data_IF_751936131315
#
_entry.id   IF_751936131315
#
_cell.length_a   1.000
_cell.length_b   1.000
_cell.length_c   1.000
_cell.angle_alpha   90.00
_cell.angle_beta   90.00
_cell.angle_gamma   90.00
#
_symmetry.space_group_name_H-M   'P 1'
#
loop_
_entity.id
_entity.type
_entity.pdbx_description
1 polymer ?
#
# COMPACT_ATOMS: atom_id res chain seq x y z
N UNK A 1 18.38 7.37 -4.88
CA UNK A 1 17.30 7.94 -5.45
C UNK A 1 16.10 8.26 -4.35
N UNK A 2 14.79 9.21 -4.78
CA UNK A 2 14.16 9.09 -3.68
C UNK A 2 12.89 9.09 -4.26
N UNK A 3 11.75 8.53 -3.18
CA UNK A 3 10.28 7.99 -3.40
C UNK A 3 10.02 8.19 -4.44
N UNK A 4 9.65 9.95 -4.26
CA UNK A 4 8.62 10.89 -5.79
C UNK A 4 9.32 10.78 -6.61
N UNK A 5 10.49 10.39 -7.39
CA UNK A 5 10.92 9.79 -8.42
C UNK A 5 10.40 8.36 -9.06
N UNK A 6 10.35 7.55 -8.20
CA UNK A 6 9.12 6.37 -8.81
C UNK A 6 7.69 6.34 -8.14
N UNK A 7 7.21 7.37 -7.49
CA UNK A 7 5.91 6.46 -6.58
C UNK A 7 5.40 6.89 -8.22
N UNK A 8 4.08 6.21 -8.31
CA UNK A 8 2.67 6.63 -8.79
C UNK A 8 2.04 8.06 -7.77
N UNK A 9 2.06 9.48 -8.71
CA UNK A 9 1.65 10.56 -8.03
C UNK A 9 0.09 10.85 -7.88
N UNK A 10 -0.54 9.91 -9.29
CA UNK A 10 -1.84 9.79 -9.12
C UNK A 10 -2.77 8.88 -8.31
N UNK A 11 -2.15 8.59 -7.10
CA UNK A 11 -2.80 7.72 -6.01
C UNK A 11 -4.52 8.16 -5.62
N UNK A 12 -5.22 7.29 -6.38
CA UNK A 12 -6.72 7.27 -5.91
C UNK A 12 -6.75 6.83 -4.31
N UNK A 13 -7.60 7.60 -3.78
CA UNK A 13 -8.28 7.51 -2.58
C UNK A 13 -9.25 7.19 -2.22
N UNK A 14 -10.14 6.95 -0.84
CA UNK A 14 -11.38 6.35 -0.77
C UNK A 14 -11.66 7.43 0.86
N UNK A 15 -12.99 8.10 1.14
CA UNK A 15 -12.95 8.13 2.91
C UNK A 15 -13.57 7.18 3.47
N UNK A 16 -13.33 7.05 5.03
CA UNK A 16 -13.80 6.31 5.91
C UNK A 16 -15.49 5.53 5.93
N UNK A 17 -16.25 7.02 4.97
CA UNK A 17 -17.74 6.41 4.87
C UNK A 17 -18.09 5.66 3.49
N UNK A 18 -16.78 5.75 2.68
CA UNK A 18 -17.05 5.09 1.35
C UNK A 18 -17.19 4.01 1.74
N UNK A 19 -18.45 3.34 0.73
CA UNK A 19 -19.00 1.48 1.16
C UNK A 19 -17.73 1.29 0.24
N UNK A 20 -17.88 -0.37 0.09
CA UNK A 20 -17.09 -1.07 -0.58
C UNK A 20 -16.75 -1.29 -2.00
N UNK A 21 -18.33 -1.22 -2.47
CA UNK A 21 -18.53 -0.88 -3.65
C UNK A 21 -17.60 -0.94 -4.32
N UNK A 22 -17.91 0.73 -4.46
CA UNK A 22 -17.23 2.15 -4.26
C UNK A 22 -15.48 2.30 -4.39
N UNK A 23 -14.84 1.17 -3.06
CA UNK A 23 -13.66 1.44 -3.45
C UNK A 23 -13.08 0.24 -4.09
N UNK A 24 -14.13 -0.87 -4.53
CA UNK A 24 -13.85 -1.99 -5.43
C UNK A 24 -13.79 -1.06 -6.81
N UNK A 25 -14.67 -0.23 -7.02
CA UNK A 25 -14.65 0.36 -8.47
C UNK A 25 -12.64 1.06 -8.66
N UNK A 26 -12.82 1.97 -7.80
CA UNK A 26 -11.36 2.66 -7.98
C UNK A 26 -10.30 1.91 -8.06
N UNK A 27 -10.46 0.41 -7.19
CA UNK A 27 -9.26 -0.40 -7.67
C UNK A 27 -9.40 -0.69 -9.11
N UNK A 28 -10.49 -1.04 -9.62
CA UNK A 28 -10.56 -1.75 -10.72
C UNK A 28 -10.38 -0.47 -12.25
N UNK A 29 -10.86 0.93 -11.64
CA UNK A 29 -10.64 2.10 -12.50
C UNK A 29 -9.03 1.82 -12.54
N UNK A 30 -8.29 2.00 -11.51
CA UNK A 30 -7.04 2.53 -11.64
C UNK A 30 -6.31 1.34 -11.65
N UNK A 31 -6.58 0.07 -11.90
CA UNK A 31 -5.61 -1.29 -11.87
C UNK A 31 -4.55 -1.37 -10.62
N UNK A 32 -5.33 -1.10 -9.93
CA UNK A 32 -4.64 -0.76 -8.16
C UNK A 32 -5.32 -1.96 -7.24
N UNK A 33 -4.47 -2.66 -6.67
CA UNK A 33 -5.07 -3.35 -5.33
C UNK A 33 -4.79 -2.80 -4.01
N UNK A 34 -5.02 -1.41 -3.44
CA UNK A 34 -4.82 -0.59 -2.77
C UNK A 34 -5.61 0.62 -2.35
N UNK A 35 -6.19 0.97 -1.85
CA UNK A 35 -6.82 2.24 -2.14
C UNK A 35 -6.73 2.97 -0.01
N UNK A 36 -5.80 3.65 -0.13
CA UNK A 36 -5.79 4.60 1.01
C UNK A 36 -6.70 5.00 1.37
N UNK A 37 -7.34 4.81 2.25
CA UNK A 37 -8.42 5.79 3.46
C UNK A 37 -7.95 7.15 3.81
N UNK A 38 -8.67 8.46 3.53
CA UNK A 38 -7.92 10.11 4.11
C UNK A 38 -9.18 10.17 4.72
N UNK A 39 -8.67 11.28 5.80
CA UNK A 39 -9.85 12.39 6.33
C UNK A 39 -10.26 13.42 5.34
N UNK A 40 -10.57 14.54 5.97
CA UNK A 40 -11.10 15.70 5.33
C UNK A 40 -9.56 16.45 4.93
N UNK A 41 -8.45 16.83 5.66
CA UNK A 41 -7.24 17.74 5.55
C UNK A 41 -6.33 16.34 4.53
N UNK A 42 -7.10 15.04 3.99
CA UNK A 42 -5.82 14.09 2.68
C UNK A 42 -5.24 13.21 3.80
N UNK A 43 -5.04 13.29 4.89
CA UNK A 43 -4.25 12.55 5.75
C UNK A 43 -4.68 11.32 5.76
N UNK A 44 -3.47 9.96 5.85
CA UNK A 44 -3.23 8.88 5.69
C UNK A 44 -4.00 8.36 6.94
N UNK A 45 -5.67 7.71 6.71
CA UNK A 45 -6.14 7.14 8.47
C UNK A 45 -5.97 5.91 8.24
N UNK A 46 -6.37 4.81 6.78
CA UNK A 46 -6.26 3.33 6.62
C UNK A 46 -5.84 2.66 5.64
N UNK A 47 -6.04 2.14 5.37
CA UNK A 47 -5.91 1.01 3.91
C UNK A 47 -7.22 0.26 3.69
N UNK A 48 -7.60 -0.28 2.54
CA UNK A 48 -8.25 -1.41 2.36
C UNK A 48 -7.64 -1.94 1.03
N UNK A 49 -7.40 -3.32 0.85
CA UNK A 49 -6.83 -4.11 -0.47
C UNK A 49 -8.09 -5.21 -0.85
N UNK A 50 -7.95 -4.91 -1.95
CA UNK A 50 -8.94 -6.07 -2.46
C UNK A 50 -9.42 -7.02 -1.49
N UNK A 51 -8.11 -8.11 -1.49
CA UNK A 51 -8.16 -9.03 -0.37
C UNK A 51 -9.21 -8.59 0.99
N UNK A 52 -9.00 -7.75 0.97
CA UNK A 52 -9.75 -7.26 2.64
C UNK A 52 -11.79 -6.92 2.24
N UNK A 53 -11.65 -6.59 1.07
CA UNK A 53 -12.86 -6.26 -0.03
C UNK A 53 -13.37 -7.89 0.35
N UNK A 54 -12.68 -8.64 -0.33
CA UNK A 54 -13.39 -10.29 -0.50
C UNK A 54 -13.63 -11.10 0.61
N UNK A 55 -13.06 -10.68 1.43
CA UNK A 55 -13.13 -11.81 2.72
C UNK A 55 -14.15 -10.95 3.67
N UNK A 56 -13.90 -9.44 3.40
CA UNK A 56 -15.39 -8.38 4.41
C UNK A 56 -16.63 -9.33 3.34
N UNK A 57 -16.81 -9.41 1.75
CA UNK A 57 -18.42 -9.74 1.57
C UNK A 57 -18.48 -10.88 2.03
N UNK A 58 -17.21 -11.86 1.87
CA UNK A 58 -17.53 -13.12 2.09
C UNK A 58 -18.21 -13.88 3.58
N UNK A 59 -17.44 -13.25 4.41
CA UNK A 59 -17.73 -13.28 5.90
C UNK A 59 -18.82 -12.63 6.14
N UNK A 60 -18.95 -11.70 5.79
CA UNK A 60 -20.24 -10.98 6.40
C UNK A 60 -21.72 -11.52 5.96
N UNK A 61 -21.50 -12.16 4.54
CA UNK A 61 -22.73 -12.61 3.48
C UNK A 61 -23.20 -10.96 3.50
N UNK A 62 -23.14 -9.57 2.92
CA UNK A 62 -23.28 -8.76 2.75
C UNK A 62 -23.32 -8.16 1.68
N UNK A 63 -23.61 -7.34 0.82
CA UNK A 63 -23.45 -6.57 -0.49
C UNK A 63 -22.08 -5.43 0.05
N UNK A 64 -21.38 -5.78 -0.83
CA UNK A 64 -20.07 -4.70 -0.56
C UNK A 64 -20.83 -3.04 -0.70
N UNK A 65 -22.25 -3.05 -1.45
CA UNK A 65 -22.35 -1.49 -0.88
C UNK A 65 -23.08 -1.22 0.50
N UNK A 66 -23.18 -2.13 0.95
CA UNK A 66 -23.78 -2.25 2.40
C UNK A 66 -22.12 -1.65 3.78
N UNK A 67 -21.22 -1.77 3.20
CA UNK A 67 -20.35 -1.90 4.13
C UNK A 67 -19.26 -0.59 3.79
N UNK A 68 -19.19 -0.19 4.52
CA UNK A 68 -17.76 1.13 4.92
C UNK A 68 -16.78 0.91 4.97
N UNK A 69 -15.98 1.67 4.38
CA UNK A 69 -14.72 1.47 4.43
C UNK A 69 -14.07 1.28 6.18
N UNK A 70 -14.48 2.10 6.65
CA UNK A 70 -13.99 2.27 8.22
C UNK A 70 -14.04 0.95 8.96
N UNK A 71 -15.10 0.25 8.27
CA UNK A 71 -15.35 -1.15 9.18
C UNK A 71 -14.52 -2.25 8.66
N UNK A 72 -13.34 -2.34 7.42
CA UNK A 72 -13.26 -3.22 7.03
C UNK A 72 -11.52 -2.90 7.16
N UNK A 73 -10.74 -1.27 6.73
CA UNK A 73 -9.95 -0.49 6.85
C UNK A 73 -8.72 -0.91 7.92
N UNK A 74 -7.57 -1.53 7.34
CA UNK A 74 -6.51 -1.45 8.46
C UNK A 74 -6.00 -0.09 8.72
N UNK A 75 -6.41 0.11 10.28
CA UNK A 75 -6.03 1.69 10.75
C UNK A 75 -4.37 1.40 10.77
N UNK A 76 -3.06 0.24 11.20
CA UNK A 76 -2.08 0.74 11.35
C UNK A 76 -0.98 0.56 9.64
N UNK A 77 -1.28 2.04 9.36
CA UNK A 77 -0.37 1.98 7.73
C UNK A 77 0.92 2.50 8.46
N UNK A 78 1.78 1.55 7.46
CA UNK A 78 3.08 2.47 6.87
C UNK A 78 3.01 3.06 6.17
N UNK A 79 3.39 3.85 6.10
CA UNK A 79 3.59 5.29 5.03
C UNK A 79 5.32 5.39 4.72
N UNK A 80 5.65 6.37 3.85
CA UNK A 80 6.83 6.92 3.73
C UNK A 80 6.66 7.77 3.02
N UNK A 81 8.11 9.35 3.56
CA UNK A 81 8.02 10.26 2.83
C UNK A 81 8.24 10.63 1.82
N UNK A 82 7.98 11.36 0.64
CA UNK A 82 8.12 11.63 -0.62
C UNK A 82 9.95 11.83 -0.89
N UNK A 83 10.20 12.10 0.48
CA UNK A 83 11.84 12.83 0.35
C UNK A 83 12.83 11.86 0.61
N UNK A 84 12.10 10.93 1.35
CA UNK A 84 13.36 9.16 1.75
C UNK A 84 13.70 8.96 0.65
N UNK A 85 14.75 7.79 0.65
CA UNK A 85 15.37 7.07 -0.01
C UNK A 85 14.40 5.89 -0.57
N UNK A 86 14.25 5.32 -1.85
CA UNK A 86 13.93 4.24 -2.05
C UNK A 86 14.09 2.83 -1.17
N UNK A 87 15.79 2.76 -0.80
CA UNK A 87 16.13 1.82 0.43
C UNK A 87 15.08 1.82 1.67
N UNK A 88 14.43 3.27 1.98
CA UNK A 88 13.65 3.19 3.52
C UNK A 88 12.55 2.79 2.87
N UNK A 89 12.21 2.79 1.60
CA UNK A 89 10.78 2.35 1.30
C UNK A 89 10.07 0.80 1.22
N UNK A 90 11.52 0.53 0.75
CA UNK A 90 12.01 -1.36 0.32
C UNK A 90 12.01 -1.96 1.61
N UNK A 91 13.28 -1.16 2.57
CA UNK A 91 12.93 -1.86 3.94
C UNK A 91 11.84 -2.05 4.67
N UNK A 92 11.02 -0.93 4.42
CA UNK A 92 9.62 -0.73 5.12
C UNK A 92 8.47 -1.65 4.71
N UNK A 93 8.59 -1.76 3.42
CA UNK A 93 7.93 -3.11 2.78
C UNK A 93 8.62 -4.20 3.17
N UNK A 94 9.69 -4.46 3.38
CA UNK A 94 9.88 -6.18 4.06
C UNK A 94 9.36 -6.42 5.17
N UNK A 95 9.87 -5.14 6.46
CA UNK A 95 10.06 -5.08 7.68
C UNK A 95 8.18 -5.34 7.74
N UNK A 96 7.12 -4.59 7.16
CA UNK A 96 5.74 -5.07 7.39
C UNK A 96 5.13 -5.66 7.07
N UNK A 97 5.89 -6.51 5.57
CA UNK A 97 5.63 -7.62 4.80
C UNK A 97 4.23 -7.13 3.77
N UNK A 98 4.10 -5.83 3.45
CA UNK A 98 3.74 -5.45 2.76
C UNK A 98 3.77 -5.13 1.07
N UNK A 99 3.27 -5.17 -0.01
CA UNK A 99 3.17 -4.79 -1.30
C UNK A 99 3.45 -3.54 -1.81
N UNK A 100 2.66 -2.29 -1.14
CA UNK A 100 2.81 -0.91 -1.41
C UNK A 100 2.79 -0.10 -0.39
N UNK A 101 2.73 1.03 -0.20
CA UNK A 101 3.02 2.01 0.79
C UNK A 101 2.14 3.10 0.58
N UNK A 102 1.50 3.65 0.72
CA UNK A 102 0.92 5.26 0.75
C UNK A 102 2.34 6.11 0.88
N UNK A 103 2.71 7.29 0.18
CA UNK A 103 3.17 8.07 0.15
C UNK A 103 3.11 9.50 0.48
N UNK A 104 3.18 10.00 1.73
CA UNK A 104 2.80 11.25 2.24
C UNK A 104 3.58 12.47 2.22
N UNK A 105 3.05 13.42 2.37
CA UNK A 105 4.33 14.73 2.54
C UNK A 105 4.94 15.10 4.18
N UNK A 106 5.00 15.84 4.23
CA UNK A 106 5.70 16.36 5.96
C UNK A 106 4.76 16.58 6.71
N UNK A 107 3.12 16.91 6.28
CA UNK A 107 2.10 16.82 7.10
C UNK A 107 0.76 15.92 7.14
N UNK A 108 2.08 14.27 6.72
CA UNK A 108 1.49 13.05 6.39
C UNK A 108 0.08 13.34 5.44
N UNK A 109 -0.33 14.26 4.82
CA UNK A 109 -1.48 13.74 3.50
C UNK A 109 -0.72 12.95 2.43
N UNK A 110 -1.57 12.43 1.86
CA UNK A 110 -1.41 11.73 0.86
C UNK A 110 -0.73 12.04 -0.96
N UNK A 111 0.29 11.67 -1.10
CA UNK A 111 0.97 12.49 -2.11
C UNK A 111 0.79 11.72 -3.27
N UNK A 112 1.28 10.32 -2.70
CA UNK A 112 1.19 9.21 -4.38
C UNK A 112 1.01 7.45 -3.77
N UNK A 113 1.56 6.39 -3.90
CA UNK A 113 1.80 5.42 -3.58
C UNK A 113 2.88 4.75 -4.20
N UNK A 114 3.67 4.07 -3.45
CA UNK A 114 4.79 3.09 -3.77
C UNK A 114 4.51 2.14 -4.06
N UNK A 115 5.04 0.83 -4.94
CA UNK A 115 4.67 -0.32 -4.67
C UNK A 115 5.82 -1.27 -5.08
N UNK A 116 5.94 -2.85 -5.00
CA UNK A 116 7.01 -3.63 -4.99
C UNK A 116 7.54 -3.57 -6.47
N UNK A 117 6.39 -3.31 -7.26
CA UNK A 117 6.75 -3.41 -9.11
C UNK A 117 7.24 -1.95 -9.21
N UNK A 118 7.05 -0.80 -8.62
CA UNK A 118 8.61 0.63 -9.51
C UNK A 118 9.62 0.12 -8.60
N UNK A 119 9.73 -0.68 -7.48
CA UNK A 119 11.04 -1.05 -7.01
C UNK A 119 11.48 -1.77 -8.02
N UNK A 120 10.97 -2.91 -8.25
CA UNK A 120 11.62 -4.19 -8.81
C UNK A 120 12.58 -3.57 -10.17
N UNK A 121 11.36 -2.61 -10.97
CA UNK A 121 11.45 -1.85 -12.27
C UNK A 121 13.20 -0.85 -12.47
N UNK A 122 13.67 -1.05 -10.80
CA UNK A 122 14.53 -0.30 -10.69
C UNK A 122 16.14 -0.92 -9.73
N UNK A 123 15.53 -2.13 -9.66
CA UNK A 123 16.43 -3.06 -9.26
C UNK A 123 17.68 -3.39 -10.31
N UNK A 124 19.30 -3.68 -9.43
CA UNK A 124 20.02 -3.69 -10.20
C UNK A 124 20.89 -4.68 -10.05
N UNK A 125 21.79 -5.70 -10.45
CA UNK A 125 22.63 -6.39 -9.96
C UNK A 125 23.84 -6.11 -9.34
N UNK A 126 23.99 -4.63 -9.42
CA UNK A 126 25.66 -3.85 -8.65
C UNK A 126 25.14 -3.68 -7.21
N UNK A 127 25.85 -4.17 -6.58
CA UNK A 127 25.82 -3.30 -5.20
C UNK A 127 25.95 -1.76 -4.71
N UNK A 128 26.35 -0.82 -5.32
CA UNK A 128 26.39 0.49 -5.24
C UNK A 128 24.77 0.83 -6.07
N UNK A 129 23.78 0.21 -6.87
CA UNK A 129 22.64 0.84 -7.45
C UNK A 129 22.02 1.28 -6.46
N UNK A 130 20.95 2.16 -6.83
CA UNK A 130 20.12 2.78 -5.85
C UNK A 130 18.99 1.72 -4.83
N UNK A 131 18.79 0.32 -5.97
CA UNK A 131 18.10 -0.60 -5.13
C UNK A 131 18.61 -1.65 -5.85
N UNK A 132 19.60 -2.31 -4.56
CA UNK A 132 20.83 -3.72 -5.07
C UNK A 132 19.43 -4.21 -5.01
N UNK A 133 20.11 -5.71 -6.00
CA UNK A 133 18.77 -6.85 -6.12
C UNK A 133 19.01 -7.71 -4.97
N UNK A 134 20.26 -8.19 -4.17
CA UNK A 134 20.38 -8.40 -3.20
C UNK A 134 19.52 -8.17 -1.95
N UNK A 135 19.27 -6.99 -1.80
CA UNK A 135 18.12 -6.18 -1.02
C UNK A 135 16.45 -6.47 -1.32
N UNK A 136 15.97 -6.54 -2.85
CA UNK A 136 14.99 -6.94 -3.15
C UNK A 136 14.81 -8.05 -3.48
N UNK A 137 15.36 -8.98 -3.33
CA UNK A 137 15.30 -10.36 -3.20
C UNK A 137 15.09 -11.00 -1.31
N UNK A 138 15.73 -10.03 -0.53
CA UNK A 138 15.35 -10.47 1.22
C UNK A 138 13.77 -10.23 1.32
N UNK A 139 13.35 -8.84 0.79
CA UNK A 139 12.20 -8.28 0.53
C UNK A 139 11.47 -9.23 0.17
N UNK A 140 11.25 -9.31 -1.04
CA UNK A 140 10.34 -10.78 -1.59
C UNK A 140 10.52 -11.61 -0.92
N UNK A 141 11.59 -11.94 -0.23
CA UNK A 141 11.60 -13.46 0.53
C UNK A 141 10.90 -13.33 2.08
N UNK A 142 10.80 -12.02 2.54
CA UNK A 142 10.24 -12.03 3.66
C UNK A 142 8.61 -11.49 3.40
N UNK A 143 7.79 -11.00 2.59
CA UNK A 143 7.00 -11.07 1.38
C UNK A 143 6.21 -11.83 1.88
N UNK A 144 6.84 -13.21 1.05
CA UNK A 144 6.61 -14.64 0.39
C UNK A 144 6.50 -15.71 1.73
N UNK A 145 7.06 -14.97 2.62
CA UNK A 145 7.34 -15.89 3.74
C UNK A 145 5.86 -16.31 4.47
N UNK A 146 5.50 -17.27 4.90
CA UNK A 146 4.20 -17.91 5.28
C UNK A 146 4.29 -17.00 6.90
N UNK A 147 3.38 -16.69 7.46
CA UNK A 147 3.21 -16.60 8.48
C UNK A 147 2.85 -17.88 9.13
N UNK A 148 3.68 -18.44 10.10
CA UNK A 148 3.46 -19.14 10.71
C UNK A 148 2.69 -18.75 12.24
N UNK A 149 1.38 -19.72 11.42
CA UNK A 149 0.10 -19.93 12.53
C UNK A 149 0.50 -20.42 14.13
N UNK A 150 1.03 -19.71 15.19
CA UNK A 150 1.34 -20.40 16.19
C UNK A 150 0.04 -20.87 16.95
N UNK A 151 -0.57 -22.41 16.70
CA UNK A 151 -1.61 -22.81 17.45
C UNK A 151 -1.66 -23.00 18.24
#
# INVERSE_FOLDING_TARGET
MKVKELMSVDAKSCREDTDLATATKIMWDADCGIVPVVNDDRRVIGVITDRDICVAAATRSMNPASIRARDVMSRTVATVTENEDVRVALATIKDRRVRRLPVVDKQQRLVGVISLNDLVARAECRRDADIPGEEFIDAMKAICAHRLTVA
#
